data_IF_566949656259
#
_entry.id   IF_566949656259
#
_cell.length_a   1.000
_cell.length_b   1.000
_cell.length_c   1.000
_cell.angle_alpha   90.00
_cell.angle_beta   90.00
_cell.angle_gamma   90.00
#
_symmetry.space_group_name_H-M   'P 1'
#
loop_
_entity.id
_entity.type
_entity.pdbx_description
1 polymer ?
#
# COMPACT_ATOMS: atom_id res chain seq x y z
N UNK A 1 49.17 -5.01 -8.28
CA UNK A 1 48.59 -4.56 -7.20
C UNK A 1 47.14 -3.86 -8.09
N UNK A 2 46.94 -3.51 -8.94
CA UNK A 2 45.78 -2.58 -9.92
C UNK A 2 44.71 -3.63 -10.25
N UNK A 3 44.62 -4.87 -10.28
CA UNK A 3 44.26 -5.75 -10.56
C UNK A 3 43.06 -6.53 -9.61
N UNK A 4 43.76 -6.48 -8.14
CA UNK A 4 43.23 -7.17 -7.06
C UNK A 4 42.01 -6.17 -6.78
N UNK A 5 42.45 -5.14 -6.78
CA UNK A 5 41.72 -3.82 -6.20
C UNK A 5 40.28 -4.09 -7.02
N UNK A 6 40.16 -4.35 -8.43
CA UNK A 6 39.10 -4.53 -9.48
C UNK A 6 38.36 -5.98 -9.00
N UNK A 7 38.90 -6.88 -8.47
CA UNK A 7 38.22 -8.13 -7.80
C UNK A 7 37.39 -7.70 -6.90
N UNK A 8 38.18 -7.17 -5.76
CA UNK A 8 37.37 -6.25 -4.92
C UNK A 8 36.45 -5.45 -4.53
N UNK A 9 36.06 -4.79 -5.85
CA UNK A 9 35.42 -4.16 -6.37
C UNK A 9 34.13 -4.57 -6.79
N UNK A 10 34.10 -5.56 -7.90
CA UNK A 10 33.25 -6.27 -8.38
C UNK A 10 33.00 -7.38 -7.49
N UNK A 11 33.42 -7.76 -6.12
CA UNK A 11 33.14 -9.16 -5.14
C UNK A 11 31.57 -8.43 -4.42
N UNK A 12 32.15 -6.65 -3.96
CA UNK A 12 31.10 -6.28 -3.06
C UNK A 12 29.33 -6.07 -3.49
N UNK A 13 28.80 -6.35 -4.72
CA UNK A 13 27.24 -6.24 -4.91
C UNK A 13 26.65 -7.48 -5.21
N UNK A 14 26.42 -8.06 -3.88
CA UNK A 14 25.83 -9.24 -3.44
C UNK A 14 24.39 -9.29 -3.28
N UNK A 15 23.96 -8.68 -4.46
CA UNK A 15 22.25 -8.44 -4.41
C UNK A 15 21.46 -9.11 -4.14
N UNK A 16 21.22 -9.78 -2.94
CA UNK A 16 20.29 -10.80 -2.31
C UNK A 16 19.32 -10.80 -2.49
N UNK A 17 18.63 -11.46 -3.65
CA UNK A 17 17.13 -11.49 -4.45
C UNK A 17 16.53 -12.03 -3.92
N UNK A 18 15.64 -11.22 -2.88
CA UNK A 18 14.17 -12.20 -2.05
C UNK A 18 12.76 -11.99 -3.29
N UNK A 19 12.50 -13.41 -3.56
CA UNK A 19 11.21 -13.24 -4.56
C UNK A 19 10.02 -13.34 -3.38
N UNK A 20 8.71 -12.64 -3.69
CA UNK A 20 7.71 -12.35 -2.80
C UNK A 20 6.73 -13.36 -3.85
N UNK A 21 6.07 -14.10 -3.68
CA UNK A 21 4.76 -14.76 -3.76
C UNK A 21 3.69 -13.99 -4.41
N UNK A 22 3.24 -13.27 -5.21
CA UNK A 22 2.19 -12.91 -5.50
C UNK A 22 1.16 -13.05 -5.42
N UNK A 23 -0.03 -13.14 -4.91
CA UNK A 23 -1.27 -13.64 -5.32
C UNK A 23 -2.41 -12.43 -6.00
N UNK A 24 -3.47 -13.24 -6.73
CA UNK A 24 -3.94 -12.56 -7.41
C UNK A 24 -5.57 -12.52 -7.32
N UNK A 25 -6.12 -11.55 -7.06
CA UNK A 25 -7.59 -11.52 -7.04
C UNK A 25 -8.83 -11.23 -8.15
N UNK A 26 -9.88 -11.91 -8.25
CA UNK A 26 -10.64 -11.17 -9.24
C UNK A 26 -10.58 -9.74 -9.42
N UNK A 27 -10.51 -9.03 -10.36
CA UNK A 27 -10.65 -7.34 -10.20
C UNK A 27 -11.75 -7.08 -9.95
N UNK A 28 -12.01 -5.54 -9.46
CA UNK A 28 -12.86 -5.12 -9.05
C UNK A 28 -14.12 -4.73 -10.45
N UNK A 29 -13.17 -4.44 -11.20
CA UNK A 29 -14.81 -4.38 -12.74
C UNK A 29 -14.96 -5.65 -13.33
N UNK A 30 -14.34 -6.93 -13.21
CA UNK A 30 -14.85 -8.40 -13.29
C UNK A 30 -15.96 -8.49 -12.16
N UNK A 31 -15.93 -8.27 -10.94
CA UNK A 31 -17.19 -8.44 -9.85
C UNK A 31 -18.25 -7.65 -10.04
N UNK A 32 -17.57 -6.12 -10.72
CA UNK A 32 -19.02 -5.28 -11.11
C UNK A 32 -19.66 -5.58 -12.34
N UNK A 33 -19.21 -6.37 -13.02
CA UNK A 33 -19.63 -6.91 -14.19
C UNK A 33 -20.58 -7.80 -14.11
N UNK A 34 -20.24 -9.19 -13.45
CA UNK A 34 -20.72 -9.87 -12.76
C UNK A 34 -22.21 -9.37 -12.07
N UNK A 35 -22.50 -8.51 -10.94
CA UNK A 35 -22.99 -7.80 -10.65
C UNK A 35 -24.01 -7.06 -11.23
N UNK A 36 -23.41 -6.65 -12.65
CA UNK A 36 -24.39 -5.79 -13.51
C UNK A 36 -24.57 -4.39 -13.03
N UNK A 37 -23.15 -3.97 -12.31
CA UNK A 37 -22.67 -2.59 -11.65
C UNK A 37 -21.92 -1.58 -12.62
N UNK A 38 -21.32 -2.13 -13.59
CA UNK A 38 -19.89 -1.47 -14.36
C UNK A 38 -20.46 -0.56 -14.73
N UNK A 39 -21.41 -0.77 -16.01
CA UNK A 39 -21.94 0.52 -16.42
C UNK A 39 -22.14 1.92 -15.71
N UNK A 40 -23.29 1.65 -14.02
CA UNK A 40 -23.12 2.49 -13.09
C UNK A 40 -21.55 3.68 -12.80
N UNK A 41 -20.87 2.35 -12.51
CA UNK A 41 -19.65 2.45 -12.53
C UNK A 41 -18.65 3.51 -12.98
N UNK A 42 -18.81 3.33 -14.39
CA UNK A 42 -18.27 4.06 -15.66
C UNK A 42 -18.85 5.02 -15.22
N UNK A 43 -19.93 5.10 -15.47
CA UNK A 43 -20.71 6.90 -16.01
C UNK A 43 -20.37 7.83 -14.15
N UNK A 44 -20.66 6.97 -13.30
CA UNK A 44 -19.44 7.84 -12.16
C UNK A 44 -18.43 8.29 -12.14
N UNK A 45 -17.65 7.75 -12.88
CA UNK A 45 -16.21 8.24 -13.19
C UNK A 45 -15.96 8.86 -14.37
N UNK A 46 -16.92 8.84 -14.99
CA UNK A 46 -16.91 9.74 -15.99
C UNK A 46 -17.17 11.20 -15.91
N UNK A 47 -18.43 11.07 -14.94
CA UNK A 47 -18.35 12.30 -14.14
C UNK A 47 -17.75 12.86 -13.46
N UNK A 48 -16.82 11.94 -12.62
CA UNK A 48 -15.58 12.97 -11.99
C UNK A 48 -14.54 13.26 -12.69
N UNK A 49 -14.05 12.25 -13.62
CA UNK A 49 -13.07 12.60 -14.89
C UNK A 49 -13.67 14.40 -15.27
N UNK A 50 -15.08 14.33 -15.71
CA UNK A 50 -15.40 15.83 -16.67
C UNK A 50 -15.53 17.02 -15.13
N UNK A 51 -15.73 16.90 -13.87
CA UNK A 51 -15.12 17.47 -12.90
C UNK A 51 -13.52 17.89 -12.73
N UNK A 52 -12.80 16.74 -13.23
CA UNK A 52 -11.54 17.48 -12.87
C UNK A 52 -10.59 17.92 -14.41
N UNK A 53 -11.31 18.32 -15.10
CA UNK A 53 -10.74 17.96 -17.16
C UNK A 53 -10.01 19.99 -16.77
N UNK A 54 -10.07 20.28 -15.74
CA UNK A 54 -9.74 21.98 -15.30
C UNK A 54 -8.05 21.87 -14.97
N UNK A 55 -7.59 20.82 -15.17
CA UNK A 55 -6.12 20.86 -14.40
C UNK A 55 -4.98 20.10 -14.64
N UNK A 56 -4.92 18.79 -15.53
CA UNK A 56 -4.05 18.29 -16.46
C UNK A 56 -3.92 18.17 -17.66
N UNK A 57 -2.84 17.88 -18.55
CA UNK A 57 -2.23 18.07 -20.20
C UNK A 57 -2.67 16.52 -20.47
N UNK A 58 -2.48 15.49 -19.43
CA UNK A 58 -2.54 14.19 -19.88
C UNK A 58 -3.36 13.51 -18.77
N UNK A 59 -4.27 12.57 -19.21
CA UNK A 59 -5.07 11.84 -18.13
C UNK A 59 -5.00 10.11 -18.40
N UNK A 60 -4.40 9.54 -17.20
CA UNK A 60 -4.89 8.63 -16.98
C UNK A 60 -5.69 8.30 -16.56
N UNK A 61 -6.50 7.01 -17.18
CA UNK A 61 -7.54 6.15 -16.67
C UNK A 61 -7.55 4.78 -16.13
N UNK A 62 -7.74 4.89 -14.70
CA UNK A 62 -8.01 3.77 -14.23
C UNK A 62 -9.65 2.73 -14.86
N UNK A 63 -9.21 1.67 -14.93
CA UNK A 63 -10.52 0.76 -15.38
C UNK A 63 -10.65 -0.22 -14.30
N UNK A 64 -10.02 -0.10 -12.85
CA UNK A 64 -10.26 -1.78 -11.88
C UNK A 64 -9.64 -2.91 -12.61
N UNK A 65 -8.59 -3.02 -13.10
CA UNK A 65 -8.51 -4.17 -13.86
C UNK A 65 -7.64 -5.61 -13.38
N UNK A 66 -6.39 -5.05 -12.86
CA UNK A 66 -5.81 -5.99 -11.81
C UNK A 66 -5.26 -5.14 -10.96
N UNK A 67 -5.15 -6.08 -9.59
CA UNK A 67 -4.55 -5.39 -8.49
C UNK A 67 -3.57 -6.50 -8.03
N UNK A 68 -2.22 -5.79 -7.90
CA UNK A 68 -1.30 -7.11 -6.85
C UNK A 68 -1.24 -6.99 -5.59
N UNK A 69 -1.56 -8.56 -5.22
CA UNK A 69 -1.68 -7.98 -3.65
C UNK A 69 -0.40 -9.02 -2.93
N UNK A 70 0.14 -8.48 -1.70
CA UNK A 70 1.17 -9.14 -0.85
C UNK A 70 0.70 -9.26 0.72
N UNK A 71 1.40 -10.47 0.78
CA UNK A 71 1.36 -10.29 2.44
C UNK A 71 2.43 -9.65 3.15
N UNK A 72 1.98 -8.53 3.97
CA UNK A 72 3.25 -8.11 5.31
C UNK A 72 2.66 -8.41 6.74
N UNK A 73 4.06 -7.90 7.80
CA UNK A 73 3.33 -8.27 8.96
C UNK A 73 4.41 -7.03 9.31
N UNK A 74 3.43 -6.04 10.51
CA UNK A 74 4.16 -4.51 11.09
C UNK A 74 4.19 -4.89 12.36
N UNK A 75 5.34 -4.62 13.04
CA UNK A 75 5.22 -4.60 14.46
C UNK A 75 5.53 -6.14 15.34
N UNK A 76 5.99 -5.71 16.93
CA UNK A 76 6.90 -6.99 17.17
C UNK A 76 5.82 -6.96 18.69
N UNK A 77 4.80 -8.17 18.47
CA UNK A 77 5.11 -9.28 17.82
C UNK A 77 4.49 -8.86 16.73
N UNK A 78 4.26 -9.39 15.29
CA UNK A 78 3.65 -9.31 14.13
C UNK A 78 1.91 -9.57 14.14
N UNK A 79 1.61 -8.11 13.38
CA UNK A 79 0.08 -7.96 13.01
C UNK A 79 0.43 -8.01 11.65
N UNK A 80 -0.56 -8.53 10.89
CA UNK A 80 -0.69 -9.10 9.49
C UNK A 80 -1.31 -8.17 8.61
N UNK A 81 -1.03 -8.16 7.52
CA UNK A 81 -1.91 -7.46 6.59
C UNK A 81 -1.86 -7.77 5.20
N UNK A 82 -2.66 -7.44 4.31
CA UNK A 82 -2.32 -7.94 2.92
C UNK A 82 -2.53 -6.37 2.31
N UNK A 83 -1.49 -6.20 1.43
CA UNK A 83 -1.24 -4.81 1.04
C UNK A 83 -1.35 -5.09 -0.93
N UNK A 84 -2.16 -3.98 -1.47
CA UNK A 84 -2.04 -3.36 -2.75
C UNK A 84 -0.78 -3.31 -3.11
N UNK A 85 0.06 -3.98 -3.42
CA UNK A 85 1.66 -3.67 -4.48
C UNK A 85 1.44 -2.53 -4.98
N UNK A 86 1.72 -1.23 -5.62
CA UNK A 86 1.34 -0.22 -5.94
C UNK A 86 2.72 0.87 -6.68
N UNK A 87 3.16 0.59 -7.59
CA UNK A 87 4.46 0.97 -8.47
C UNK A 87 4.41 2.42 -8.73
N UNK A 88 3.14 2.89 -8.42
CA UNK A 88 2.92 4.91 -8.77
C UNK A 88 3.13 5.35 -7.65
N UNK A 89 3.71 4.54 -6.16
CA UNK A 89 3.26 5.54 -5.18
C UNK A 89 4.49 4.92 -4.12
N UNK A 90 4.73 6.16 -3.23
CA UNK A 90 6.08 6.10 -2.40
C UNK A 90 5.43 5.47 -0.61
N UNK A 91 4.47 5.71 -0.33
CA UNK A 91 3.87 5.55 0.63
C UNK A 91 3.39 3.99 1.14
N UNK A 92 3.49 3.52 2.33
CA UNK A 92 2.86 2.83 3.06
C UNK A 92 1.93 3.34 3.84
N UNK A 93 0.38 2.74 4.14
CA UNK A 93 -0.49 3.08 5.30
C UNK A 93 -1.49 2.11 5.47
N UNK A 94 -1.62 1.69 7.04
CA UNK A 94 -2.64 1.16 7.24
C UNK A 94 -3.75 1.64 8.44
N UNK A 95 -5.19 0.84 8.34
CA UNK A 95 -5.52 1.74 9.13
C UNK A 95 -5.10 1.45 10.83
N UNK A 96 -5.22 2.60 11.88
CA UNK A 96 -5.37 1.88 13.49
C UNK A 96 -6.55 2.14 14.01
N UNK A 97 -6.52 1.35 15.52
CA UNK A 97 -7.53 1.13 15.83
C UNK A 97 -8.64 2.55 15.95
N UNK A 98 -8.05 3.22 16.06
CA UNK A 98 -8.54 4.89 15.99
C UNK A 98 -9.20 5.37 15.53
N UNK A 99 -9.35 4.57 14.04
CA UNK A 99 -9.88 4.89 12.44
C UNK A 99 -10.83 5.33 12.90
N UNK A 100 -12.23 5.94 11.96
CA UNK A 100 -13.48 6.41 12.08
C UNK A 100 -13.94 5.05 11.56
N UNK A 101 -15.44 5.20 11.63
CA UNK A 101 -16.15 3.93 10.74
C UNK A 101 -16.03 3.98 9.51
N UNK A 102 -15.07 4.32 8.49
CA UNK A 102 -14.65 4.26 7.22
C UNK A 102 -14.18 2.90 7.42
N UNK A 103 -12.69 2.73 8.28
CA UNK A 103 -12.15 1.31 8.70
C UNK A 103 -12.60 0.10 9.21
N UNK A 104 -14.51 0.54 9.65
CA UNK A 104 -15.12 -0.73 10.56
C UNK A 104 -14.89 -2.31 9.49
N UNK A 105 -14.44 -2.20 8.40
CA UNK A 105 -14.25 -3.66 7.65
C UNK A 105 -12.80 -3.99 7.53
N UNK A 106 -11.88 -3.39 8.16
CA UNK A 106 -10.85 -3.70 7.67
C UNK A 106 -9.80 -3.95 8.86
N UNK A 107 -8.94 -4.53 8.88
CA UNK A 107 -7.48 -5.18 9.81
C UNK A 107 -7.67 -3.67 10.36
N UNK A 108 -7.10 -3.49 11.55
CA UNK A 108 -6.41 -2.25 12.20
C UNK A 108 -4.93 -3.03 12.15
N UNK A 109 -3.90 -1.84 12.61
CA UNK A 109 -3.09 -1.81 13.28
C UNK A 109 -3.41 -1.51 14.67
N UNK A 110 -2.71 -2.31 15.88
CA UNK A 110 -2.79 -2.04 17.47
C UNK A 110 -0.98 -1.64 17.94
N UNK A 111 -1.48 -0.05 17.63
CA UNK A 111 0.00 0.45 18.45
C UNK A 111 0.87 0.13 19.86
N UNK A 112 -0.17 -0.25 20.42
CA UNK A 112 -0.07 -1.10 21.73
C UNK A 112 0.48 -2.18 21.82
N UNK A 113 0.12 -3.13 21.09
CA UNK A 113 0.26 -4.40 21.12
C UNK A 113 1.75 -4.60 20.57
N UNK A 114 2.31 -3.40 19.67
CA UNK A 114 4.03 -3.93 19.16
C UNK A 114 4.97 -2.97 20.48
N UNK A 115 5.58 -3.82 20.60
CA UNK A 115 6.76 -3.12 21.73
C UNK A 115 7.87 -2.32 20.59
N UNK A 116 8.07 -2.44 19.28
CA UNK A 116 9.25 -1.60 18.66
C UNK A 116 8.62 -0.37 17.56
N UNK A 117 7.06 -0.33 18.04
CA UNK A 117 6.81 1.09 17.58
C UNK A 117 6.86 2.17 18.29
N UNK A 118 6.98 2.93 16.93
CA UNK A 118 7.38 4.38 17.69
C UNK A 118 6.25 5.37 16.82
N UNK A 119 5.27 6.14 17.74
CA UNK A 119 4.53 7.00 17.41
C UNK A 119 5.05 8.56 16.81
N UNK A 120 4.60 9.18 15.93
CA UNK A 120 5.13 9.76 15.22
C UNK A 120 3.65 10.99 15.29
N UNK A 121 4.52 12.28 15.35
CA UNK A 121 3.21 13.16 16.13
C UNK A 121 2.75 13.86 14.26
N UNK A 122 3.99 13.77 13.65
CA UNK A 122 3.51 14.28 12.10
C UNK A 122 2.07 13.77 11.64
N UNK A 123 1.21 14.24 10.86
CA UNK A 123 0.04 13.80 10.54
C UNK A 123 0.53 13.62 8.84
N UNK A 124 -0.37 13.39 8.19
CA UNK A 124 -0.19 12.88 6.76
C UNK A 124 -1.71 12.59 6.19
N UNK A 125 -1.72 13.43 4.78
CA UNK A 125 -3.07 13.30 3.88
C UNK A 125 -3.04 13.53 2.73
N UNK A 126 -3.59 12.29 1.97
CA UNK A 126 -3.55 12.35 0.35
C UNK A 126 -5.01 12.15 -0.16
N UNK A 127 -4.75 12.74 -1.10
CA UNK A 127 -6.12 13.37 -1.52
C UNK A 127 -5.72 12.50 -3.03
N UNK A 128 -6.69 11.48 -3.54
CA UNK A 128 -6.96 10.83 -4.97
C UNK A 128 -8.14 11.17 -5.02
N UNK A 129 -7.75 11.25 -6.65
CA UNK A 129 -9.11 11.25 -7.83
C UNK A 129 -10.40 10.78 -7.61
N UNK A 130 -10.16 10.28 -6.87
CA UNK A 130 -11.84 9.73 -6.63
C UNK A 130 -12.08 9.74 -4.66
N UNK A 131 -11.00 10.49 -3.60
CA UNK A 131 -11.70 10.20 -2.42
C UNK A 131 -9.97 10.45 -2.02
N UNK A 132 -10.32 10.88 -0.51
CA UNK A 132 -8.94 10.96 0.16
C UNK A 132 -8.47 9.85 1.38
N UNK A 133 -7.41 10.14 1.97
CA UNK A 133 -7.40 9.08 2.89
C UNK A 133 -5.61 10.00 3.84
N UNK A 134 -6.24 9.84 5.50
CA UNK A 134 -5.30 10.83 6.39
C UNK A 134 -5.25 10.20 7.53
N UNK A 135 -3.83 10.51 8.05
CA UNK A 135 -4.12 10.01 9.60
C UNK A 135 -2.27 10.51 10.23
N UNK A 136 -1.70 9.61 11.09
CA UNK A 136 -0.54 10.40 11.61
C UNK A 136 0.50 9.26 11.20
N UNK A 137 1.85 9.88 11.32
CA UNK A 137 3.08 8.88 10.85
C UNK A 137 3.32 7.83 11.78
N UNK A 138 3.75 6.68 12.06
CA UNK A 138 4.63 6.15 12.94
C UNK A 138 5.94 4.83 12.09
N UNK A 139 6.45 4.34 13.13
CA UNK A 139 7.84 3.65 12.27
C UNK A 139 7.64 2.06 12.97
N UNK A 140 7.64 1.48 12.25
CA UNK A 140 7.88 0.24 13.22
C UNK A 140 8.74 -0.94 12.27
N UNK A 141 9.07 -2.04 12.62
CA UNK A 141 9.63 -3.32 11.59
C UNK A 141 8.66 -3.85 10.57
N UNK A 142 8.90 -3.53 10.01
CA UNK A 142 7.70 -4.52 8.43
C UNK A 142 8.37 -5.80 8.30
N UNK A 143 7.86 -6.73 7.68
CA UNK A 143 8.02 -7.95 7.00
C UNK A 143 7.39 -8.08 5.90
N UNK A 144 8.42 -8.64 5.02
CA UNK A 144 7.43 -9.33 3.19
C UNK A 144 7.22 -10.51 3.34
N UNK A 145 6.47 -10.76 3.15
CA UNK A 145 5.75 -12.39 3.26
C UNK A 145 4.62 -12.96 4.36
N UNK A 146 4.50 -13.97 3.84
CA UNK A 146 3.37 -15.04 4.60
C UNK A 146 4.22 -15.68 6.08
N UNK A 147 3.30 -15.80 7.17
CA UNK A 147 4.30 -16.36 8.55
C UNK A 147 5.03 -17.65 8.00
N UNK A 148 4.40 -18.55 7.60
CA UNK A 148 5.90 -19.61 6.84
C UNK A 148 6.25 -19.49 5.71
N UNK A 149 6.43 -18.31 4.67
CA UNK A 149 7.36 -17.88 3.82
C UNK A 149 8.73 -17.30 4.08
N UNK A 150 9.95 -17.55 3.73
CA UNK A 150 10.54 -16.67 3.92
C UNK A 150 10.32 -15.20 3.70
N UNK A 151 10.75 -14.10 4.82
CA UNK A 151 10.13 -12.91 5.49
C UNK A 151 11.63 -11.96 4.98
N UNK A 152 11.60 -11.14 4.24
CA UNK A 152 12.29 -10.11 3.94
C UNK A 152 12.16 -9.40 5.36
N UNK A 153 12.62 -8.53 6.27
CA UNK A 153 12.63 -7.97 7.72
C UNK A 153 13.31 -6.68 7.27
N UNK A 154 12.63 -5.21 7.23
CA UNK A 154 13.07 -4.27 6.68
C UNK A 154 12.97 -3.11 8.22
N UNK A 155 13.09 -3.13 9.19
CA UNK A 155 13.27 -2.56 10.32
C UNK A 155 13.37 -1.09 9.73
N UNK A 156 12.27 -0.30 11.09
CA UNK A 156 12.44 1.39 11.08
C UNK A 156 11.36 1.68 9.74
N UNK A 157 11.03 1.29 9.73
CA UNK A 157 9.73 1.51 7.97
C UNK A 157 9.12 2.82 8.35
N UNK A 158 8.72 3.40 7.80
CA UNK A 158 7.90 4.74 8.29
C UNK A 158 6.53 4.25 7.47
N UNK A 159 5.58 4.39 8.03
CA UNK A 159 3.73 4.24 7.42
C UNK A 159 3.23 5.16 8.11
N UNK A 160 1.91 5.31 7.43
CA UNK A 160 0.64 5.55 7.95
C UNK A 160 -0.31 4.39 8.63
N UNK A 161 -0.50 5.63 9.98
CA UNK A 161 -1.90 4.89 10.87
C UNK A 161 -2.82 6.05 10.10
N UNK A 162 -3.63 5.34 9.48
CA UNK A 162 -4.81 5.88 8.76
C UNK A 162 -5.88 6.44 10.06
N UNK A 163 -6.84 7.35 10.05
CA UNK A 163 -7.53 7.72 11.16
C UNK A 163 -9.05 7.80 10.15
N UNK A 164 -8.56 8.03 8.60
CA UNK A 164 -10.07 8.19 7.90
C UNK A 164 -9.65 7.80 6.26
N UNK A 165 -10.26 7.29 5.59
CA UNK A 165 -10.65 6.58 4.33
C UNK A 165 -12.16 7.05 4.00
N UNK A 166 -12.13 7.82 2.64
CA UNK A 166 -13.15 7.69 2.02
C UNK A 166 -13.69 6.07 1.28
N UNK A 167 -14.52 6.68 1.13
CA UNK A 167 -16.01 5.74 0.34
C UNK A 167 -15.64 4.18 -0.41
N UNK A 168 -13.99 5.42 -1.29
CA UNK A 168 -13.69 4.06 -2.31
C UNK A 168 -12.92 2.87 -1.91
N UNK A 169 -11.97 2.99 -1.01
CA UNK A 169 -11.65 1.86 -0.38
C UNK A 169 -12.15 1.47 1.02
N UNK A 170 -13.68 1.70 1.37
CA UNK A 170 -14.74 0.80 2.31
C UNK A 170 -14.79 -0.76 1.89
N UNK A 171 -14.30 -0.69 0.52
CA UNK A 171 -15.39 -2.19 -0.10
C UNK A 171 -13.93 -2.97 0.03
N UNK A 172 -12.53 -2.38 -0.22
CA UNK A 172 -11.90 -2.94 0.03
C UNK A 172 -11.00 -3.80 0.48
N UNK A 173 -10.66 -5.21 0.96
CA UNK A 173 -10.23 -5.53 2.23
C UNK A 173 -8.70 -5.32 1.93
N UNK A 174 -8.29 -4.97 1.44
CA UNK A 174 -6.84 -4.64 1.54
C UNK A 174 -6.02 -3.20 2.43
N UNK A 175 -5.29 -3.14 2.77
CA UNK A 175 -4.60 -1.93 3.60
C UNK A 175 -3.82 -1.82 1.80
N UNK A 176 -3.33 -0.41 1.98
CA UNK A 176 -2.73 -0.06 0.57
C UNK A 176 -1.63 0.90 1.01
N UNK A 177 -0.75 0.61 -0.25
CA UNK A 177 0.25 0.65 -0.94
C UNK A 177 1.73 0.26 -0.22
N UNK A 178 2.59 -1.05 -1.04
CA UNK A 178 4.03 -0.76 -0.61
C UNK A 178 4.88 -0.32 -1.88
N UNK A 179 5.43 0.28 -2.01
CA UNK A 179 6.07 0.70 -3.12
C UNK A 179 7.30 -0.09 -3.57
N UNK A 180 7.83 -0.03 -4.71
CA UNK A 180 8.90 -0.61 -5.18
C UNK A 180 9.75 -0.02 -6.28
N UNK A 181 9.17 1.49 -6.33
CA UNK A 181 9.78 2.68 -7.21
C UNK A 181 10.53 3.67 -6.31
N UNK A 182 11.59 4.22 -6.38
CA UNK A 182 11.94 5.81 -5.86
C UNK A 182 11.64 6.45 -6.40
N UNK A 183 11.02 7.35 -6.04
CA UNK A 183 10.56 9.07 -6.59
C UNK A 183 11.46 9.62 -5.77
N UNK A 184 12.38 9.85 -6.85
CA UNK A 184 13.93 11.02 -6.26
C UNK A 184 13.48 12.25 -6.63
#
# INVERSE_FOLDING_TARGET
MRFAILLALVGLVAAAVHEHKLTWRKSRKIQMIERGEYAAFVKYRNALRASNLATSSQQVFDYGDYEYIGNISIGTPDQHFMVVLDTGSANLWVPETACDASCNKKRKFVASSSSTFVKSTKTWTIQYGSGDAKGVLGTDTMKFGGPTEKQLVVPKTTFGLATHISSDFKNVSLCFAVDLGGKN
#
